data_IF_425860637139
#
_entry.id   IF_425860637139
#
_cell.length_a   1.000
_cell.length_b   1.000
_cell.length_c   1.000
_cell.angle_alpha   90.00
_cell.angle_beta   90.00
_cell.angle_gamma   90.00
#
_symmetry.space_group_name_H-M   'P 1'
#
loop_
_entity.id
_entity.type
_entity.pdbx_description
1 polymer ?
#
# COMPACT_ATOMS: atom_id res chain seq x y z
N UNK A 1 14.59 23.70 10.37
CA UNK A 1 13.92 22.76 10.81
C UNK A 1 12.39 23.96 10.97
N UNK A 2 11.16 23.96 9.69
CA UNK A 2 9.98 24.70 10.33
C UNK A 2 8.80 23.99 11.55
N UNK A 3 8.90 24.64 12.07
CA UNK A 3 7.85 24.34 13.28
C UNK A 3 6.97 23.33 13.37
N UNK A 4 6.40 22.34 14.16
CA UNK A 4 5.35 21.63 13.38
C UNK A 4 4.11 22.39 14.09
N UNK A 5 3.27 22.77 13.09
CA UNK A 5 2.15 23.83 13.74
C UNK A 5 1.10 23.23 14.30
N UNK A 6 0.41 23.18 15.09
CA UNK A 6 -0.60 22.27 15.31
C UNK A 6 -1.96 23.48 14.20
N UNK A 7 -2.70 22.80 13.92
CA UNK A 7 -3.65 23.07 13.13
C UNK A 7 -5.06 22.85 13.34
N UNK A 8 -5.91 23.96 13.77
CA UNK A 8 -7.73 23.41 13.95
C UNK A 8 -7.65 22.11 13.15
N UNK A 9 -8.32 21.00 14.12
CA UNK A 9 -8.92 20.20 13.42
C UNK A 9 -10.29 20.47 12.39
N UNK A 10 -11.17 21.62 12.63
CA UNK A 10 -11.74 22.22 11.14
C UNK A 10 -11.35 22.32 10.14
N UNK A 11 -9.70 22.47 10.22
CA UNK A 11 -8.78 22.23 8.74
C UNK A 11 -9.09 21.16 7.86
N UNK A 12 -9.02 19.91 8.65
CA UNK A 12 -9.02 18.54 8.18
C UNK A 12 -10.38 18.13 7.52
N UNK A 13 -11.62 19.18 8.42
CA UNK A 13 -13.08 19.00 7.65
C UNK A 13 -13.07 19.77 6.16
N UNK A 14 -12.79 20.77 6.80
CA UNK A 14 -12.35 21.57 5.40
C UNK A 14 -11.45 20.84 3.90
N UNK A 15 -10.51 20.30 4.10
CA UNK A 15 -9.70 19.14 3.60
C UNK A 15 -10.50 18.35 3.03
N UNK A 16 -11.36 17.79 3.40
CA UNK A 16 -12.24 16.90 2.66
C UNK A 16 -13.16 17.45 1.90
N UNK A 17 -14.10 18.59 2.29
CA UNK A 17 -15.27 18.36 1.09
C UNK A 17 -14.15 19.38 0.12
N UNK A 18 -12.64 20.05 0.09
CA UNK A 18 -12.38 20.69 -1.06
C UNK A 18 -12.02 19.05 -1.89
N UNK A 19 -11.41 18.24 -1.18
CA UNK A 19 -11.36 17.01 -2.11
C UNK A 19 -12.90 16.36 -2.95
N UNK A 20 -13.64 16.53 -2.27
CA UNK A 20 -14.88 16.03 -2.38
C UNK A 20 -15.24 16.80 -3.40
N UNK A 21 -15.33 17.90 -3.60
CA UNK A 21 -15.90 19.28 -4.32
C UNK A 21 -14.71 18.95 -5.73
N UNK A 22 -13.66 18.65 -6.04
CA UNK A 22 -12.63 18.51 -6.49
C UNK A 22 -13.13 17.13 -7.38
N UNK A 23 -13.14 16.34 -7.02
CA UNK A 23 -14.09 15.39 -7.65
C UNK A 23 -15.01 15.40 -8.51
N UNK A 24 -16.02 16.41 -7.61
CA UNK A 24 -17.49 16.70 -8.15
C UNK A 24 -17.44 17.52 -9.63
N UNK A 25 -16.23 18.13 -9.95
CA UNK A 25 -16.07 19.05 -11.06
C UNK A 25 -15.97 17.94 -12.64
N UNK A 26 -15.33 16.54 -11.85
CA UNK A 26 -16.17 15.90 -13.28
C UNK A 26 -15.56 14.66 -13.05
N UNK A 27 -16.82 14.10 -11.81
CA UNK A 27 -17.19 12.85 -11.53
C UNK A 27 -16.87 11.57 -12.17
N UNK A 28 -17.52 11.67 -13.40
CA UNK A 28 -17.23 10.85 -14.38
C UNK A 28 -16.06 10.05 -15.02
N UNK A 29 -15.07 11.36 -15.15
CA UNK A 29 -13.53 10.71 -15.46
C UNK A 29 -12.03 10.74 -14.30
N UNK A 30 -12.73 10.90 -12.91
CA UNK A 30 -12.11 11.09 -11.44
C UNK A 30 -12.64 9.49 -11.42
N UNK A 31 -13.85 9.08 -11.46
CA UNK A 31 -14.02 7.72 -10.87
C UNK A 31 -13.27 6.75 -12.08
N UNK A 32 -13.88 6.96 -13.29
CA UNK A 32 -13.08 5.61 -14.42
C UNK A 32 -11.80 5.88 -14.21
N UNK A 33 -10.69 6.84 -13.86
CA UNK A 33 -9.05 6.49 -14.00
C UNK A 33 -9.48 5.89 -12.99
N UNK A 34 -9.60 6.05 -11.33
CA UNK A 34 -9.48 5.69 -10.29
C UNK A 34 -10.06 3.96 -10.16
N UNK A 35 -11.31 3.93 -11.11
CA UNK A 35 -11.48 2.24 -11.15
C UNK A 35 -11.09 1.70 -12.37
N UNK A 36 -10.00 2.38 -12.93
CA UNK A 36 -9.38 1.87 -13.98
C UNK A 36 -7.72 1.08 -13.19
N UNK A 37 -7.37 2.46 -12.92
CA UNK A 37 -6.11 1.97 -12.01
C UNK A 37 -6.02 0.85 -10.91
N UNK A 38 -7.59 0.55 -10.44
CA UNK A 38 -7.46 -0.42 -8.92
C UNK A 38 -8.00 -1.82 -9.70
N UNK A 39 -8.72 -1.88 -11.13
CA UNK A 39 -8.64 -2.99 -11.75
C UNK A 39 -7.73 -3.30 -12.46
N UNK A 40 -6.60 -2.45 -12.97
CA UNK A 40 -5.46 -2.87 -13.43
C UNK A 40 -4.63 -3.43 -12.16
N UNK A 41 -4.70 -3.10 -10.89
CA UNK A 41 -4.42 -3.67 -9.73
C UNK A 41 -4.64 -4.99 -9.29
N UNK A 42 -6.16 -5.15 -9.71
CA UNK A 42 -6.47 -6.34 -9.43
C UNK A 42 -6.33 -7.68 -10.04
N UNK A 43 -5.88 -7.31 -11.75
CA UNK A 43 -5.33 -7.95 -12.46
C UNK A 43 -3.77 -8.52 -12.50
N UNK A 44 -3.03 -7.27 -11.71
CA UNK A 44 -1.89 -8.03 -11.71
C UNK A 44 -1.87 -8.73 -10.63
N UNK A 45 -2.66 -8.45 -9.65
CA UNK A 45 -2.76 -8.87 -8.26
C UNK A 45 -2.94 -11.09 -8.47
N UNK A 46 -3.72 -10.92 -9.63
CA UNK A 46 -3.94 -12.53 -10.12
C UNK A 46 -2.90 -13.15 -10.80
N UNK A 47 -1.85 -12.36 -11.23
CA UNK A 47 -0.44 -12.90 -11.95
C UNK A 47 0.31 -13.59 -10.72
N UNK A 48 0.20 -14.87 -10.05
CA UNK A 48 0.94 -15.60 -9.26
C UNK A 48 2.10 -16.29 -9.90
N UNK A 49 3.22 -15.85 -8.85
CA UNK A 49 3.69 -15.43 -7.67
C UNK A 49 3.77 -14.18 -7.49
N UNK A 50 4.79 -13.54 -8.70
CA UNK A 50 5.18 -11.73 -8.97
C UNK A 50 3.63 -10.86 -8.87
N UNK A 51 2.62 -11.11 -8.86
CA UNK A 51 2.03 -10.11 -9.30
C UNK A 51 1.34 -9.23 -7.88
N UNK A 52 1.91 -10.17 -6.63
CA UNK A 52 1.96 -9.33 -5.76
C UNK A 52 3.43 -8.51 -5.19
N UNK A 53 4.46 -8.46 -5.90
CA UNK A 53 5.35 -7.53 -5.60
C UNK A 53 5.00 -6.51 -6.67
N UNK A 54 4.55 -6.78 -7.66
CA UNK A 54 4.16 -5.44 -9.26
C UNK A 54 3.32 -4.74 -8.58
N UNK A 55 2.33 -4.98 -7.95
CA UNK A 55 1.37 -4.46 -7.56
C UNK A 55 1.93 -3.59 -6.12
N UNK A 56 2.74 -4.59 -5.60
CA UNK A 56 3.34 -3.36 -4.64
C UNK A 56 4.19 -2.13 -5.49
N UNK A 57 5.01 -2.32 -6.38
CA UNK A 57 6.07 -1.32 -6.88
C UNK A 57 4.92 -0.43 -7.97
N UNK A 58 4.04 -0.87 -8.63
CA UNK A 58 3.00 0.14 -9.26
C UNK A 58 2.28 0.66 -8.46
N UNK A 59 1.91 0.76 -7.03
CA UNK A 59 0.78 1.32 -6.13
C UNK A 59 1.38 2.92 -6.03
N UNK A 60 2.50 2.77 -5.33
CA UNK A 60 2.88 4.87 -5.29
C UNK A 60 2.72 5.07 -6.86
N UNK A 61 2.90 4.29 -8.01
CA UNK A 61 2.91 5.39 -9.54
C UNK A 61 1.43 5.50 -9.85
N UNK A 62 0.46 4.82 -9.33
CA UNK A 62 -0.91 4.64 -9.56
C UNK A 62 -1.00 5.81 -8.58
N UNK A 63 -1.04 5.81 -7.66
CA UNK A 63 -1.43 7.12 -6.44
C UNK A 63 -0.94 8.52 -6.87
N UNK A 64 0.31 8.19 -7.62
CA UNK A 64 1.22 9.76 -7.95
C UNK A 64 0.46 10.06 -9.45
N UNK A 65 0.05 9.08 -10.17
CA UNK A 65 -1.06 9.31 -11.08
C UNK A 65 -1.67 10.27 -11.38
N UNK A 66 -2.77 9.33 -10.14
CA UNK A 66 -4.12 9.67 -9.73
C UNK A 66 -4.11 11.63 -9.24
N UNK A 67 -3.08 11.61 -8.41
CA UNK A 67 -2.55 12.82 -8.08
C UNK A 67 -2.69 14.08 -9.34
N UNK A 68 -1.59 13.82 -10.16
CA UNK A 68 -2.24 14.29 -11.72
C UNK A 68 -3.16 14.06 -12.34
N UNK A 69 -4.49 13.70 -12.07
CA UNK A 69 -5.62 13.79 -12.36
C UNK A 69 -5.97 14.67 -11.74
N UNK A 70 -6.19 14.79 -10.37
CA UNK A 70 -6.31 15.76 -9.21
C UNK A 70 -5.83 16.85 -10.01
N UNK A 71 -5.15 17.55 -10.26
CA UNK A 71 -4.21 18.72 -10.16
C UNK A 71 -4.69 18.89 -11.94
N UNK A 72 -5.02 18.21 -12.56
CA UNK A 72 -5.52 18.95 -14.33
C UNK A 72 -7.06 19.24 -13.92
N UNK A 73 -7.78 18.25 -12.84
CA UNK A 73 -9.36 18.93 -12.19
C UNK A 73 -8.86 19.96 -11.98
N UNK A 74 -7.67 20.56 -11.07
CA UNK A 74 -7.88 21.95 -10.40
C UNK A 74 -7.69 23.34 -11.41
N UNK A 75 -6.31 22.49 -12.60
CA UNK A 75 -5.99 23.37 -13.19
C UNK A 75 -6.76 23.39 -14.86
N UNK A 76 -8.14 22.91 -14.84
CA UNK A 76 -8.83 22.58 -16.12
C UNK A 76 -8.70 22.36 -17.07
N UNK A 77 -7.09 21.58 -17.02
CA UNK A 77 -6.83 20.57 -18.44
C UNK A 77 -7.39 19.33 -18.64
N UNK A 78 -7.41 19.53 -19.94
CA UNK A 78 -7.81 17.99 -20.50
C UNK A 78 -7.13 16.83 -19.76
N UNK A 79 -8.28 15.82 -19.11
CA UNK A 79 -7.52 14.67 -18.04
C UNK A 79 -7.39 13.64 -19.42
N UNK A 80 -6.19 13.31 -19.44
CA UNK A 80 -5.77 11.86 -20.23
C UNK A 80 -5.76 10.75 -19.16
N UNK A 81 -6.34 9.62 -20.42
CA UNK A 81 -5.34 8.59 -20.05
C UNK A 81 -3.79 8.06 -19.53
N UNK A 82 -2.84 8.82 -20.52
CA UNK A 82 -1.80 9.26 -20.22
C UNK A 82 -1.07 9.46 -18.75
N UNK A 83 -2.03 10.43 -17.99
CA UNK A 83 -1.61 10.90 -16.68
C UNK A 83 -1.77 10.19 -15.88
N UNK A 84 -1.87 8.72 -16.01
CA UNK A 84 -2.39 7.31 -14.84
C UNK A 84 -0.63 7.05 -14.74
N UNK A 85 0.07 6.85 -16.32
CA UNK A 85 1.34 6.72 -16.30
C UNK A 85 2.16 8.14 -16.17
N UNK A 86 1.63 9.34 -15.82
CA UNK A 86 2.70 10.31 -15.84
C UNK A 86 3.82 9.94 -14.67
N UNK A 87 3.34 9.17 -13.71
CA UNK A 87 3.94 8.57 -12.52
C UNK A 87 5.35 8.03 -13.18
N UNK A 88 5.66 7.06 -14.33
CA UNK A 88 6.38 6.40 -15.05
C UNK A 88 7.51 7.44 -15.28
N UNK A 89 6.75 8.51 -16.20
CA UNK A 89 7.43 9.50 -16.87
C UNK A 89 8.81 10.37 -16.34
N UNK A 90 8.00 10.97 -15.00
CA UNK A 90 8.61 11.96 -14.46
C UNK A 90 10.05 11.33 -13.43
N UNK A 91 9.65 10.63 -12.72
CA UNK A 91 10.31 10.16 -11.26
C UNK A 91 10.92 8.73 -11.58
N UNK A 92 11.13 7.72 -12.60
CA UNK A 92 10.74 6.44 -13.06
C UNK A 92 11.97 5.54 -11.47
N UNK A 93 13.47 6.29 -11.66
CA UNK A 93 14.21 5.83 -10.42
C UNK A 93 14.07 6.26 -9.40
N UNK A 94 13.41 6.77 -8.59
CA UNK A 94 13.37 7.52 -6.99
C UNK A 94 12.34 6.10 -6.99
N UNK A 95 10.90 6.39 -7.77
CA UNK A 95 9.91 5.15 -7.99
C UNK A 95 10.10 3.81 -7.33
N UNK A 96 10.83 2.92 -8.58
CA UNK A 96 12.02 1.88 -8.38
C UNK A 96 12.90 2.00 -6.89
N UNK A 97 13.07 2.96 -6.82
CA UNK A 97 13.99 2.90 -5.25
C UNK A 97 13.17 2.69 -4.49
N UNK A 98 12.31 3.81 -3.92
CA UNK A 98 10.93 3.30 -3.53
C UNK A 98 10.35 2.09 -3.01
N UNK A 99 10.24 1.30 -4.59
CA UNK A 99 9.76 -0.12 -4.46
C UNK A 99 10.51 -1.16 -3.93
N UNK A 100 11.88 -1.20 -4.24
CA UNK A 100 12.89 -1.86 -3.76
C UNK A 100 13.50 -1.77 -2.53
N UNK A 101 13.11 -0.31 -1.66
CA UNK A 101 13.25 -0.24 -0.26
C UNK A 101 12.05 -0.87 0.47
N UNK A 102 10.73 -1.03 -0.38
CA UNK A 102 9.71 -1.34 0.39
C UNK A 102 9.42 -3.09 0.64
N UNK A 103 10.05 -3.59 -0.85
CA UNK A 103 10.42 -4.94 -0.93
C UNK A 103 11.00 -5.53 0.34
N UNK A 104 12.48 -4.72 0.52
CA UNK A 104 13.37 -4.49 1.38
C UNK A 104 12.86 -4.96 2.89
N UNK A 105 12.05 -4.21 3.04
CA UNK A 105 11.34 -4.13 4.35
C UNK A 105 10.32 -5.15 4.79
N UNK A 106 9.71 -5.27 3.81
CA UNK A 106 8.96 -6.60 3.63
C UNK A 106 9.75 -7.89 3.77
N UNK A 107 11.04 -8.08 3.27
CA UNK A 107 11.96 -9.12 3.74
C UNK A 107 12.03 -9.21 5.18
N UNK A 108 12.71 -8.24 5.26
CA UNK A 108 13.16 -7.89 6.94
C UNK A 108 12.09 -8.38 7.89
N UNK A 109 11.06 -8.13 7.55
CA UNK A 109 9.77 -8.19 8.41
C UNK A 109 9.59 -9.59 8.46
N UNK A 110 9.58 -10.50 7.31
CA UNK A 110 8.89 -11.79 7.00
C UNK A 110 10.29 -12.89 7.39
N UNK A 111 11.34 -11.95 7.55
CA UNK A 111 12.65 -12.99 8.25
C UNK A 111 12.62 -12.57 9.59
N UNK A 112 12.55 -11.99 9.93
CA UNK A 112 12.23 -11.53 11.59
C UNK A 112 11.32 -12.14 12.16
N UNK A 113 10.12 -12.57 11.71
CA UNK A 113 8.87 -13.04 12.03
C UNK A 113 9.34 -14.71 12.02
N UNK A 114 10.13 -15.43 10.73
CA UNK A 114 11.17 -16.60 10.82
C UNK A 114 11.63 -16.92 11.84
N UNK A 115 12.45 -15.90 11.94
CA UNK A 115 13.89 -16.17 13.44
C UNK A 115 13.10 -16.37 14.24
N UNK A 116 12.34 -15.20 14.64
CA UNK A 116 11.32 -15.52 16.19
C UNK A 116 10.65 -16.79 16.56
N UNK A 117 9.53 -16.95 15.34
CA UNK A 117 9.08 -17.99 15.03
C UNK A 117 8.89 -19.52 14.99
N UNK A 118 10.87 -19.71 14.46
CA UNK A 118 11.28 -20.41 13.98
C UNK A 118 10.17 -21.55 12.92
N UNK A 119 10.42 -23.31 13.22
CA UNK A 119 9.86 -24.37 12.27
C UNK A 119 8.77 -24.82 12.87
N UNK A 120 7.86 -23.83 14.21
CA UNK A 120 6.96 -23.94 14.29
C UNK A 120 6.08 -22.97 13.81
N UNK A 121 6.22 -21.51 13.01
CA UNK A 121 5.75 -20.65 12.18
C UNK A 121 5.66 -21.11 11.03
N UNK A 122 6.23 -21.69 10.12
CA UNK A 122 6.71 -22.32 9.50
C UNK A 122 5.57 -23.66 8.57
N UNK A 123 5.18 -24.39 10.14
CA UNK A 123 4.19 -25.21 9.96
C UNK A 123 3.09 -24.71 10.09
N UNK A 124 2.85 -23.55 11.08
CA UNK A 124 1.56 -22.87 10.26
C UNK A 124 1.44 -22.06 9.44
N UNK A 125 2.00 -21.48 8.83
CA UNK A 125 2.04 -20.91 7.51
C UNK A 125 1.91 -21.73 6.46
N UNK A 126 2.22 -23.22 6.59
CA UNK A 126 2.05 -24.39 6.02
C UNK A 126 0.45 -24.86 5.55
N UNK A 127 0.31 -25.07 7.02
CA UNK A 127 -0.86 -25.15 7.69
C UNK A 127 -2.18 -24.42 7.13
N UNK A 128 -1.75 -23.04 7.36
CA UNK A 128 -3.08 -21.92 7.03
C UNK A 128 -3.07 -22.16 5.57
N UNK A 129 -2.25 -22.53 4.16
CA UNK A 129 -3.00 -22.87 3.04
C UNK A 129 -3.75 -23.96 2.04
N UNK A 130 -3.63 -25.16 3.61
CA UNK A 130 -4.73 -26.05 3.55
C UNK A 130 -5.95 -26.01 4.85
N UNK A 131 -5.74 -25.13 5.59
CA UNK A 131 -7.15 -24.79 6.51
C UNK A 131 -8.36 -24.39 5.72
N UNK A 132 -9.54 -25.22 5.48
CA UNK A 132 -10.95 -24.91 5.22
C UNK A 132 -11.76 -24.23 6.67
N UNK A 133 -11.40 -24.26 7.69
CA UNK A 133 -11.91 -24.11 8.72
C UNK A 133 -11.28 -23.27 9.99
N UNK A 134 -11.87 -22.30 10.72
CA UNK A 134 -11.57 -21.46 11.39
C UNK A 134 -11.27 -22.25 12.75
N UNK A 135 -11.63 -23.31 13.25
CA UNK A 135 -11.51 -23.97 14.45
C UNK A 135 -10.18 -24.72 14.42
N UNK A 136 -10.04 -25.08 13.00
CA UNK A 136 -8.64 -25.87 12.91
C UNK A 136 -7.38 -25.06 12.99
N UNK A 137 -7.42 -23.57 12.30
CA UNK A 137 -6.63 -22.58 12.88
C UNK A 137 -6.57 -22.47 14.52
N UNK A 138 -7.68 -21.82 15.20
CA UNK A 138 -7.35 -21.47 16.56
C UNK A 138 -6.75 -22.73 17.19
N UNK A 139 -6.77 -24.45 16.88
CA UNK A 139 -5.98 -25.13 17.70
C UNK A 139 -4.08 -25.45 17.01
N UNK A 140 -3.84 -24.82 15.64
CA UNK A 140 -2.76 -24.88 14.96
C UNK A 140 -1.92 -23.79 15.83
N UNK A 141 -2.61 -22.82 16.43
CA UNK A 141 -1.95 -21.54 17.19
C UNK A 141 -1.99 -21.76 18.84
N UNK A 142 -2.84 -22.98 19.00
CA UNK A 142 -2.36 -22.95 20.30
C UNK A 142 -1.57 -23.81 20.57
N UNK A 143 -1.17 -25.00 19.36
CA UNK A 143 -0.44 -25.60 19.21
C UNK A 143 0.88 -25.22 18.99
N UNK A 144 1.22 -24.01 18.36
CA UNK A 144 2.50 -23.47 17.69
C UNK A 144 3.20 -22.54 19.07
N UNK A 145 2.24 -22.87 20.00
CA UNK A 145 3.22 -22.05 21.45
C UNK A 145 3.23 -20.64 21.27
N UNK A 146 4.08 -19.95 22.34
CA UNK A 146 3.93 -18.60 22.66
C UNK A 146 5.17 -18.04 21.61
N UNK A 147 6.12 -18.77 21.26
CA UNK A 147 7.37 -18.00 20.42
C UNK A 147 6.83 -17.44 18.77
N UNK A 148 5.84 -18.14 18.47
CA UNK A 148 4.79 -17.99 17.32
C UNK A 148 3.92 -16.80 17.28
N UNK A 149 3.30 -16.84 18.86
CA UNK A 149 2.01 -15.59 19.13
C UNK A 149 3.59 -14.02 19.18
N UNK A 150 4.12 -13.88 19.48
CA UNK A 150 5.91 -13.25 19.48
C UNK A 150 6.25 -12.75 18.43
N UNK A 151 6.05 -13.31 17.42
CA UNK A 151 6.89 -13.25 16.26
C UNK A 151 5.50 -13.16 15.60
N UNK A 152 4.09 -13.36 15.64
CA UNK A 152 3.66 -12.40 14.56
C UNK A 152 3.45 -10.88 15.11
N UNK A 153 3.39 -11.06 16.54
CA UNK A 153 2.87 -9.64 16.95
C UNK A 153 4.19 -8.92 16.72
N UNK A 154 5.95 -9.30 16.47
CA UNK A 154 6.87 -8.63 15.93
C UNK A 154 6.90 -7.95 14.30
N UNK A 155 6.25 -9.15 13.65
CA UNK A 155 5.75 -8.79 12.42
C UNK A 155 4.94 -7.66 11.92
N UNK A 156 3.63 -8.04 12.33
CA UNK A 156 2.53 -6.70 12.25
C UNK A 156 3.02 -5.50 12.67
N UNK A 157 3.88 -5.26 13.86
CA UNK A 157 4.34 -4.32 14.06
C UNK A 157 5.34 -3.55 12.91
N UNK A 158 6.36 -4.36 13.06
CA UNK A 158 7.25 -3.96 11.66
C UNK A 158 6.45 -3.80 10.50
N UNK A 159 5.58 -4.36 9.75
CA UNK A 159 4.76 -4.25 8.37
C UNK A 159 3.91 -2.68 8.89
N UNK A 160 3.76 -2.55 9.86
CA UNK A 160 2.70 -1.53 10.00
C UNK A 160 3.93 -0.05 10.54
N UNK A 161 4.61 -0.19 10.74
CA UNK A 161 5.88 1.03 10.86
C UNK A 161 5.88 1.30 9.43
N UNK A 162 6.42 0.01 8.54
CA UNK A 162 6.72 -0.08 7.12
C UNK A 162 5.82 0.84 6.39
N UNK A 163 4.29 0.35 6.72
CA UNK A 163 3.11 1.02 5.63
C UNK A 163 3.11 2.39 6.16
N UNK A 164 3.29 2.97 7.45
CA UNK A 164 3.20 4.31 8.15
C UNK A 164 4.46 5.02 7.24
N UNK A 165 5.53 4.21 7.17
CA UNK A 165 6.84 5.46 6.19
C UNK A 165 6.92 5.80 4.99
N UNK A 166 5.88 3.99 4.68
CA UNK A 166 5.63 4.12 2.98
C UNK A 166 4.37 4.89 2.76
N UNK A 167 3.58 4.82 4.21
CA UNK A 167 2.05 6.25 2.73
C UNK A 167 3.01 7.02 3.17
N UNK A 168 3.70 7.85 3.31
CA UNK A 168 4.43 9.61 3.26
C UNK A 168 5.38 9.79 2.19
N UNK A 169 6.05 8.37 2.17
CA UNK A 169 7.25 8.62 0.82
C UNK A 169 7.23 9.12 -0.58
N UNK A 170 5.98 8.70 -0.82
CA UNK A 170 5.48 8.48 -2.54
C UNK A 170 5.31 10.17 -2.78
N UNK A 171 4.49 10.71 -1.43
CA UNK A 171 4.42 12.65 -1.65
C UNK A 171 5.45 13.35 -1.23
N UNK A 172 6.59 12.66 -0.88
CA UNK A 172 7.65 13.84 -0.55
C UNK A 172 8.77 13.48 -1.63
N UNK A 173 8.95 12.70 -2.15
CA UNK A 173 9.70 12.02 -3.39
C UNK A 173 9.24 12.74 -4.99
N UNK A 174 8.04 12.66 -5.17
CA UNK A 174 7.04 13.50 -6.12
C UNK A 174 6.84 15.19 -6.07
#
# INVERSE_FOLDING_TARGET
MTPIHKMNAARGWIWVKQGYQLIMRNPLLSISIALLGSLAMLLILKVAPIGSFIAMLLMPIVITGYMRVCRALEEDEAIQFSHLLAGFKKHPARLVSLGGLLILGVVISALTMLLIGGTALGTLLTTLKSIPNQQMLANAMQAAGPGVSFSLLAGFSLMFVLMLAFQYAPMLVY
#
